data_IF_474324355406
#
_entry.id   IF_474324355406
#
_cell.length_a   1.000
_cell.length_b   1.000
_cell.length_c   1.000
_cell.angle_alpha   90.00
_cell.angle_beta   90.00
_cell.angle_gamma   90.00
#
_symmetry.space_group_name_H-M   'P 1'
#
loop_
_entity.id
_entity.type
_entity.pdbx_description
1 polymer ?
#
# COMPACT_ATOMS: atom_id res chain seq x y z
N UNK A 1 -9.31 15.44 -8.94
CA UNK A 1 -10.48 15.90 -8.25
C UNK A 1 -11.55 16.33 -8.70
N UNK A 2 -12.77 15.91 -7.94
CA UNK A 2 -14.14 16.33 -8.29
C UNK A 2 -15.04 16.83 -6.88
N UNK A 3 -15.60 17.92 -6.83
CA UNK A 3 -16.18 18.74 -5.84
C UNK A 3 -17.84 18.00 -6.31
N UNK A 4 -18.40 17.47 -5.12
CA UNK A 4 -19.72 17.00 -5.42
C UNK A 4 -21.14 17.55 -4.37
N UNK A 5 -20.65 18.02 -2.93
CA UNK A 5 -21.03 18.22 -1.84
C UNK A 5 -20.60 19.95 -1.30
N UNK A 6 -19.06 19.63 -1.46
CA UNK A 6 -18.40 20.53 -0.74
C UNK A 6 -17.43 21.31 -1.74
N UNK A 7 -17.14 22.53 -1.42
CA UNK A 7 -16.32 23.49 -2.01
C UNK A 7 -14.75 22.47 -2.11
N UNK A 8 -14.47 21.54 -1.56
CA UNK A 8 -12.76 20.97 -1.76
C UNK A 8 -13.34 20.03 -2.38
N UNK A 9 -12.74 19.61 -3.14
CA UNK A 9 -12.65 17.86 -3.78
C UNK A 9 -13.46 16.64 -2.63
N UNK A 10 -14.38 15.83 -2.92
CA UNK A 10 -14.84 15.28 -2.33
C UNK A 10 -14.44 13.57 -2.64
N UNK A 11 -14.02 13.59 -4.25
CA UNK A 11 -12.67 12.78 -4.98
C UNK A 11 -11.98 13.15 -5.74
N UNK A 12 -10.66 12.35 -4.94
CA UNK A 12 -9.82 13.11 -5.49
C UNK A 12 -8.82 11.37 -6.15
N UNK A 13 -8.26 11.50 -7.40
CA UNK A 13 -7.26 10.51 -7.49
C UNK A 13 -6.06 11.38 -8.46
N UNK A 14 -4.96 10.97 -7.54
CA UNK A 14 -3.59 11.29 -8.49
C UNK A 14 -2.68 9.77 -8.67
N UNK A 15 -1.88 10.38 -9.47
CA UNK A 15 -0.63 8.96 -10.22
C UNK A 15 0.52 9.96 -9.99
N UNK A 16 1.45 9.41 -9.45
CA UNK A 16 2.59 10.00 -9.17
C UNK A 16 4.00 9.02 -9.56
N UNK A 17 5.11 9.62 -10.35
CA UNK A 17 6.26 9.09 -11.04
C UNK A 17 7.14 9.67 -9.86
N UNK A 18 7.61 8.61 -9.75
CA UNK A 18 9.08 8.41 -8.95
C UNK A 18 10.55 8.73 -10.06
N UNK A 19 11.52 9.29 -9.31
CA UNK A 19 12.24 8.95 -10.31
C UNK A 19 13.45 7.97 -10.27
N UNK A 20 13.02 7.20 -9.14
CA UNK A 20 13.36 5.55 -9.23
C UNK A 20 12.75 4.52 -10.83
N UNK A 21 11.50 4.94 -10.96
CA UNK A 21 10.77 4.57 -12.23
C UNK A 21 9.31 3.91 -11.39
N UNK A 22 9.36 4.39 -10.44
CA UNK A 22 8.03 3.69 -9.39
C UNK A 22 7.01 4.65 -8.95
N UNK A 23 5.69 3.79 -9.64
CA UNK A 23 4.39 5.00 -9.69
C UNK A 23 3.18 4.37 -8.65
N UNK A 24 3.59 5.15 -8.30
CA UNK A 24 1.96 5.27 -7.31
C UNK A 24 0.41 6.07 -8.00
N UNK A 25 -0.57 5.40 -8.30
CA UNK A 25 -1.78 5.67 -7.85
C UNK A 25 -2.61 5.44 -6.58
N UNK A 26 -3.28 6.71 -6.31
CA UNK A 26 -4.02 7.43 -5.06
C UNK A 26 -5.09 7.63 -5.72
N UNK A 27 -5.92 7.08 -4.91
CA UNK A 27 -7.39 7.36 -4.46
C UNK A 27 -7.86 7.36 -3.16
N UNK A 28 -8.77 9.06 -3.06
CA UNK A 28 -9.26 9.36 -2.06
C UNK A 28 -10.78 9.77 -2.07
N UNK A 29 -11.55 9.50 -1.13
CA UNK A 29 -13.16 9.70 -1.40
C UNK A 29 -13.72 10.05 0.09
N UNK A 30 -14.45 10.74 0.12
CA UNK A 30 -15.22 11.19 1.62
C UNK A 30 -17.23 10.57 1.10
N UNK A 31 -17.12 10.05 -0.09
CA UNK A 31 -18.60 10.05 -0.48
C UNK A 31 -18.46 8.57 -0.90
N UNK A 32 -17.64 7.75 -0.47
CA UNK A 32 -18.08 6.07 -1.55
C UNK A 32 -18.55 5.77 -0.47
N UNK A 33 -19.58 4.82 -0.79
CA UNK A 33 -20.71 3.84 -0.08
C UNK A 33 -19.93 3.00 1.20
N UNK A 34 -18.75 2.62 0.89
CA UNK A 34 -17.91 1.70 1.45
C UNK A 34 -16.42 2.49 1.42
N UNK A 35 -16.35 2.12 3.09
CA UNK A 35 -15.22 2.61 4.03
C UNK A 35 -13.90 1.88 3.17
N UNK A 36 -13.01 2.39 2.74
CA UNK A 36 -11.44 1.75 2.21
C UNK A 36 -10.54 1.44 2.68
N UNK A 37 -9.13 1.39 2.92
CA UNK A 37 -8.32 1.66 3.46
C UNK A 37 -7.36 0.41 3.36
N UNK A 38 -6.74 0.77 1.86
CA UNK A 38 -6.32 -0.85 1.23
C UNK A 38 -5.09 -0.20 0.66
N UNK A 39 -3.83 -0.66 0.44
CA UNK A 39 -2.43 -0.37 -0.33
C UNK A 39 -2.61 -2.15 -0.93
N UNK A 40 -2.06 -1.19 -2.40
CA UNK A 40 -1.50 -2.64 -3.14
C UNK A 40 -0.36 -2.77 -3.57
N UNK A 41 0.46 -3.64 -3.68
CA UNK A 41 2.44 -3.74 -4.26
C UNK A 41 2.37 -4.53 -5.67
N UNK A 42 2.54 -4.35 -6.26
CA UNK A 42 2.92 -4.80 -7.54
C UNK A 42 4.39 -4.99 -8.04
N UNK A 43 5.14 -5.93 -7.74
CA UNK A 43 6.69 -6.23 -8.21
C UNK A 43 7.09 -7.39 -8.41
N UNK A 44 7.85 -7.22 -9.61
CA UNK A 44 8.18 -8.56 -10.41
C UNK A 44 8.04 -9.96 -9.67
N UNK A 45 7.62 -10.27 -8.82
CA UNK A 45 8.11 -11.46 -8.49
C UNK A 45 6.84 -11.73 -7.38
N UNK A 46 5.99 -10.90 -6.83
CA UNK A 46 5.14 -11.15 -5.94
C UNK A 46 3.91 -9.57 -6.27
N UNK A 47 2.70 -9.65 -5.80
CA UNK A 47 1.63 -8.82 -5.84
C UNK A 47 1.39 -9.06 -4.18
N UNK A 48 1.32 -8.13 -3.18
CA UNK A 48 1.05 -7.98 -1.50
C UNK A 48 -0.32 -6.84 -1.73
N UNK A 49 -1.36 -7.21 -1.05
CA UNK A 49 -2.79 -6.83 -0.51
C UNK A 49 -2.68 -6.45 0.57
N UNK A 50 -2.83 -4.81 1.21
CA UNK A 50 -2.75 -5.18 2.44
C UNK A 50 -4.01 -4.42 2.71
N UNK A 51 -5.12 -4.60 3.02
CA UNK A 51 -6.22 -4.31 3.94
C UNK A 51 -6.43 -3.58 5.66
N UNK A 52 -6.33 -2.74 5.72
CA UNK A 52 -5.48 -1.23 7.24
C UNK A 52 -7.14 -1.60 7.91
N UNK A 53 -7.94 -1.70 7.34
CA UNK A 53 -9.75 -1.68 8.05
C UNK A 53 -10.40 -2.76 8.36
N UNK A 54 -9.60 -3.86 7.07
CA UNK A 54 -10.11 -5.36 7.49
C UNK A 54 -8.82 -6.25 8.37
N UNK A 55 -7.81 -5.51 8.79
CA UNK A 55 -6.63 -5.76 9.21
C UNK A 55 -5.84 -7.39 8.53
N UNK A 56 -6.31 -7.32 7.23
CA UNK A 56 -5.96 -8.12 6.38
C UNK A 56 -4.60 -8.20 5.48
N UNK A 57 -3.94 -8.82 5.55
CA UNK A 57 -2.71 -9.29 4.37
C UNK A 57 -2.62 -9.99 3.70
N UNK A 58 -2.39 -10.06 2.12
CA UNK A 58 -2.57 -11.32 1.17
C UNK A 58 -1.73 -10.90 0.32
N UNK A 59 -0.44 -12.17 0.40
CA UNK A 59 0.65 -12.51 -0.42
C UNK A 59 0.28 -13.18 -1.78
N UNK A 60 0.53 -12.67 -3.09
CA UNK A 60 1.11 -13.68 -4.05
C UNK A 60 2.41 -13.64 -4.57
N UNK A 61 3.10 -14.34 -4.37
CA UNK A 61 4.33 -14.81 -5.01
C UNK A 61 4.21 -15.74 -6.31
N UNK A 62 5.67 -15.59 -7.01
CA UNK A 62 6.05 -16.49 -8.19
C UNK A 62 7.20 -16.51 -7.95
N UNK A 63 7.39 -18.20 -7.99
CA UNK A 63 8.84 -18.53 -8.28
C UNK A 63 8.86 -19.68 -9.68
N UNK A 64 10.24 -19.85 -9.98
CA UNK A 64 10.24 -20.63 -11.46
C UNK A 64 9.92 -21.86 -10.59
N UNK A 65 8.72 -22.46 -11.89
CA UNK A 65 8.10 -23.82 -11.14
C UNK A 65 9.08 -24.69 -11.32
N UNK A 66 9.38 -26.48 -10.50
CA UNK A 66 9.56 -27.11 -10.35
C UNK A 66 9.60 -27.79 -11.86
N UNK A 67 10.77 -28.76 -12.07
CA UNK A 67 11.08 -29.69 -13.08
C UNK A 67 9.76 -30.48 -12.93
N UNK A 68 9.66 -31.14 -12.12
CA UNK A 68 8.06 -32.32 -11.63
C UNK A 68 6.96 -31.45 -10.67
N UNK A 69 5.94 -30.31 -10.94
CA UNK A 69 4.88 -30.08 -10.57
C UNK A 69 4.57 -31.15 -9.23
N UNK A 70 4.06 -30.11 -8.24
CA UNK A 70 3.21 -31.48 -7.53
C UNK A 70 1.25 -31.16 -7.78
N UNK A 71 0.83 -31.97 -7.44
CA UNK A 71 -0.65 -32.19 -7.83
C UNK A 71 -1.72 -30.92 -7.27
N UNK A 72 -0.74 -30.26 -6.22
CA UNK A 72 -1.72 -28.69 -5.78
C UNK A 72 -0.78 -27.64 -6.58
N UNK A 73 0.38 -27.88 -7.12
CA UNK A 73 0.89 -26.85 -7.65
C UNK A 73 0.13 -25.92 -8.70
N UNK A 74 0.26 -24.60 -8.47
CA UNK A 74 -0.30 -23.84 -9.57
C UNK A 74 0.51 -23.14 -10.51
N UNK A 75 0.41 -23.49 -11.68
CA UNK A 75 1.72 -23.23 -12.65
C UNK A 75 1.16 -22.20 -13.79
N UNK A 76 1.60 -21.38 -14.19
CA UNK A 76 1.14 -19.98 -15.02
C UNK A 76 2.43 -20.32 -15.90
N UNK A 77 1.85 -20.55 -17.00
CA UNK A 77 2.62 -20.84 -18.63
C UNK A 77 2.43 -19.48 -19.22
N UNK A 78 3.41 -18.62 -19.95
CA UNK A 78 3.40 -17.56 -20.84
C UNK A 78 3.01 -18.48 -22.18
N UNK A 79 3.49 -17.39 -23.25
CA UNK A 79 3.58 -17.65 -24.45
C UNK A 79 4.87 -18.74 -25.03
N UNK A 80 6.10 -18.23 -24.23
CA UNK A 80 7.71 -18.41 -24.76
C UNK A 80 7.46 -19.58 -23.80
N UNK A 81 6.91 -20.18 -22.87
CA UNK A 81 6.63 -21.76 -22.52
C UNK A 81 7.52 -21.45 -21.22
N UNK A 82 8.09 -20.20 -20.60
CA UNK A 82 8.42 -19.73 -19.36
C UNK A 82 7.49 -20.31 -17.94
N UNK A 83 7.64 -21.67 -17.51
CA UNK A 83 6.62 -21.85 -16.64
C UNK A 83 6.84 -21.30 -14.70
N UNK A 84 5.87 -20.76 -14.38
CA UNK A 84 5.97 -19.95 -13.09
C UNK A 84 5.17 -20.68 -11.90
N UNK A 85 5.44 -21.36 -11.05
CA UNK A 85 4.51 -21.46 -9.58
C UNK A 85 4.03 -20.49 -9.15
N UNK A 86 2.80 -20.58 -8.78
CA UNK A 86 2.13 -19.44 -8.14
C UNK A 86 1.74 -20.12 -6.52
N UNK A 87 1.98 -19.18 -5.48
CA UNK A 87 1.78 -19.63 -4.03
C UNK A 87 1.63 -18.77 -3.31
N UNK A 88 0.52 -18.62 -2.34
CA UNK A 88 -0.12 -17.51 -1.80
C UNK A 88 -0.47 -17.54 -0.17
N UNK A 89 0.23 -16.77 0.31
CA UNK A 89 0.35 -16.47 1.55
C UNK A 89 -0.45 -15.17 2.45
N UNK A 90 -0.73 -15.74 3.21
CA UNK A 90 -1.94 -14.87 3.84
C UNK A 90 -1.32 -14.59 5.33
N UNK A 91 -0.54 -13.71 5.55
CA UNK A 91 0.50 -13.18 7.06
C UNK A 91 -0.87 -13.18 8.19
N UNK A 92 -0.69 -14.17 9.55
CA UNK A 92 -1.47 -13.21 10.10
C UNK A 92 -1.47 -12.03 10.89
N UNK A 93 -2.28 -11.18 11.02
CA UNK A 93 -2.39 -10.03 11.58
C UNK A 93 -2.22 -9.71 12.97
N UNK A 94 -1.98 -9.48 13.95
CA UNK A 94 -2.53 -9.04 15.01
C UNK A 94 -3.17 -8.13 15.19
N UNK A 95 -4.46 -7.78 16.03
CA UNK A 95 -5.36 -6.85 16.72
C UNK A 95 -4.44 -6.02 17.16
N UNK A 96 -4.43 -4.74 16.73
CA UNK A 96 -3.96 -3.81 17.40
C UNK A 96 -4.38 -2.36 17.36
N UNK A 97 -4.57 -1.36 18.37
CA UNK A 97 -4.87 -0.09 18.11
C UNK A 97 -3.78 0.67 17.90
N UNK A 98 -3.87 0.82 16.52
CA UNK A 98 -3.16 1.74 15.90
C UNK A 98 -2.86 3.40 16.52
N UNK A 99 -3.89 3.88 16.73
CA UNK A 99 -3.05 5.33 17.63
C UNK A 99 -1.94 4.91 19.33
N UNK A 100 -2.56 4.07 19.79
CA UNK A 100 -1.77 3.02 21.12
C UNK A 100 -0.67 3.21 20.65
N UNK A 101 -0.40 2.56 19.74
CA UNK A 101 0.67 1.39 18.88
C UNK A 101 2.33 3.08 18.79
N UNK A 102 1.11 4.04 17.84
CA UNK A 102 1.96 5.08 17.41
C UNK A 102 2.33 5.83 18.70
N UNK A 103 1.58 6.15 19.81
CA UNK A 103 1.75 6.52 20.81
C UNK A 103 3.00 6.21 21.86
N UNK A 104 2.74 4.61 22.06
CA UNK A 104 4.02 4.10 22.19
C UNK A 104 5.25 4.50 21.72
N UNK A 105 5.10 4.23 20.72
CA UNK A 105 6.41 4.38 20.06
C UNK A 105 7.02 5.30 19.83
N UNK A 106 6.33 6.25 19.92
CA UNK A 106 7.06 7.90 20.12
C UNK A 106 7.43 8.28 21.06
N UNK A 107 6.81 7.52 22.66
CA UNK A 107 7.13 7.71 23.99
C UNK A 107 8.52 6.78 24.73
N UNK A 108 7.84 5.38 23.36
CA UNK A 108 10.03 4.89 23.66
C UNK A 108 11.02 5.27 22.76
N UNK A 109 10.73 6.28 21.76
CA UNK A 109 11.94 6.90 21.32
C UNK A 109 11.75 8.01 21.92
N UNK A 110 11.47 8.96 22.71
CA UNK A 110 11.58 9.57 23.72
C UNK A 110 12.65 9.02 24.80
N UNK A 111 11.64 8.07 25.51
CA UNK A 111 12.71 7.28 26.85
C UNK A 111 14.15 6.52 26.55
N UNK A 112 14.38 6.07 25.03
CA UNK A 112 15.69 5.47 24.54
C UNK A 112 16.39 6.43 24.05
N UNK A 113 15.75 7.74 24.04
CA UNK A 113 17.04 8.79 23.19
C UNK A 113 17.31 8.56 21.57
N UNK A 114 15.97 7.72 20.74
CA UNK A 114 16.10 7.14 19.92
C UNK A 114 15.58 7.97 18.75
N UNK A 115 15.85 7.82 17.03
CA UNK A 115 15.00 8.18 16.16
C UNK A 115 13.66 7.38 16.80
N UNK A 116 12.35 8.39 16.03
CA UNK A 116 11.26 7.69 15.86
C UNK A 116 10.68 7.39 14.95
N UNK A 117 9.88 6.08 14.82
CA UNK A 117 9.62 5.72 13.50
C UNK A 117 9.56 6.18 12.19
N UNK A 118 8.84 7.10 12.41
CA UNK A 118 8.14 8.33 11.52
C UNK A 118 8.88 9.55 11.74
N UNK A 119 10.14 10.39 11.06
CA UNK A 119 10.96 11.33 11.59
C UNK A 119 9.74 12.54 10.89
N UNK A 120 9.92 13.54 11.80
CA UNK A 120 9.61 15.09 11.52
C UNK A 120 9.43 15.29 9.48
N UNK A 121 10.82 14.77 9.31
CA UNK A 121 11.22 15.59 7.76
C UNK A 121 10.21 14.29 6.95
N UNK A 122 9.85 13.04 7.52
CA UNK A 122 8.96 11.86 6.92
C UNK A 122 7.38 12.49 6.31
N UNK A 123 7.65 13.00 7.83
CA UNK A 123 6.00 13.30 7.90
C UNK A 123 5.72 14.65 7.01
N UNK A 124 6.81 15.68 7.01
CA UNK A 124 6.78 16.96 6.34
C UNK A 124 6.47 16.60 4.94
N UNK A 125 7.52 15.71 4.42
CA UNK A 125 7.56 15.13 2.97
C UNK A 125 6.13 14.64 2.84
N UNK A 126 5.48 13.97 3.28
CA UNK A 126 4.27 13.24 3.05
C UNK A 126 3.19 14.09 2.54
N UNK A 127 3.74 15.27 3.73
CA UNK A 127 2.63 16.54 3.79
C UNK A 127 2.74 17.55 2.42
N UNK A 128 3.62 17.39 2.08
CA UNK A 128 4.38 18.34 0.95
C UNK A 128 4.03 17.98 -0.40
N UNK A 129 3.96 16.16 -0.25
CA UNK A 129 3.65 15.37 -1.70
C UNK A 129 1.59 15.83 -1.80
N UNK A 130 1.20 16.10 -0.60
CA UNK A 130 -0.26 16.29 -0.64
C UNK A 130 -0.45 17.25 -0.68
N UNK A 131 -0.26 18.34 -0.78
CA UNK A 131 -0.13 19.74 -0.93
C UNK A 131 -0.07 20.00 -2.72
N UNK A 132 0.77 19.21 -2.89
CA UNK A 132 0.96 19.22 -4.27
C UNK A 132 0.39 18.36 -5.19
N UNK A 133 -0.48 17.50 -4.63
CA UNK A 133 -2.05 16.90 -5.21
C UNK A 133 -3.30 18.29 -5.31
N UNK A 134 -3.06 18.41 -4.21
CA UNK A 134 -4.31 19.44 -4.01
C UNK A 134 -3.65 20.88 -4.87
N UNK A 135 -2.86 20.80 -4.92
CA UNK A 135 -2.37 22.47 -5.81
C UNK A 135 -2.81 21.86 -7.79
N UNK A 136 -2.92 20.77 -7.63
CA UNK A 136 -3.20 20.44 -9.00
C UNK A 136 -4.99 20.59 -9.53
N UNK A 137 -5.98 20.67 -8.18
CA UNK A 137 -6.82 20.64 -8.48
C UNK A 137 -7.66 22.33 -8.59
N UNK A 138 -6.79 23.19 -8.44
CA UNK A 138 -7.11 24.56 -8.59
C UNK A 138 -6.71 25.16 -9.78
N UNK A 139 -7.29 24.57 -10.91
CA UNK A 139 -6.85 25.09 -12.36
C UNK A 139 -8.51 24.90 -12.94
#
# INVERSE_FOLDING_TARGET
GVSVISETPDIANARIEFENGCVANLTASRISMKNMRKSRFFQKDAYISVDFLEKRCEVVKMKDAPEVPGDFDMILQNAEGVKKQIYFSNPEVEQNNAILDELNSFADAINHNTTPVVTLEQATEALRVAYQIIDCFKK
#
